data_IF_608634068403
#
_entry.id   IF_608634068403
#
_cell.length_a   1.000
_cell.length_b   1.000
_cell.length_c   1.000
_cell.angle_alpha   90.00
_cell.angle_beta   90.00
_cell.angle_gamma   90.00
#
_symmetry.space_group_name_H-M   'P 1'
#
loop_
_entity.id
_entity.type
_entity.pdbx_description
1 polymer ?
#
# COMPACT_ATOMS: atom_id res chain seq x y z
N UNK A 1 -3.90 31.75 12.93
CA UNK A 1 -5.04 32.02 11.71
C UNK A 1 -5.50 32.98 12.60
N UNK A 2 -5.92 33.11 13.61
CA UNK A 2 -6.67 34.02 13.96
C UNK A 2 -6.04 35.79 13.98
N UNK A 3 -4.86 36.12 14.09
CA UNK A 3 -4.32 37.29 14.10
C UNK A 3 -4.58 38.03 12.60
N UNK A 4 -4.59 37.60 11.95
CA UNK A 4 -4.53 38.01 10.31
C UNK A 4 -6.00 37.60 9.68
N UNK A 5 -6.87 36.89 10.36
CA UNK A 5 -8.00 36.30 9.62
C UNK A 5 -9.06 37.63 8.96
N UNK A 6 -8.32 38.84 8.80
CA UNK A 6 -9.26 39.69 8.53
C UNK A 6 -8.94 39.66 6.60
N UNK A 7 -7.80 39.34 6.49
CA UNK A 7 -6.68 39.76 5.48
C UNK A 7 -6.28 38.07 4.86
N UNK A 8 -6.62 36.99 5.70
CA UNK A 8 -6.10 36.26 5.05
C UNK A 8 -7.25 34.60 5.07
N UNK A 9 -7.04 33.86 4.38
CA UNK A 9 -8.22 32.63 4.52
C UNK A 9 -7.58 31.57 4.55
N UNK A 10 -7.20 30.67 4.96
CA UNK A 10 -6.63 29.36 5.01
C UNK A 10 -7.27 27.64 4.67
N UNK A 11 -6.73 27.16 3.67
CA UNK A 11 -7.28 26.07 3.13
C UNK A 11 -5.68 25.34 3.64
N UNK A 12 -6.46 23.81 4.97
CA UNK A 12 -5.41 23.05 5.05
C UNK A 12 -5.92 21.80 4.41
N UNK A 13 -5.04 21.56 3.51
CA UNK A 13 -5.11 20.28 2.76
C UNK A 13 -4.36 18.66 3.45
N UNK A 14 -4.91 17.89 4.44
CA UNK A 14 -4.96 16.68 4.71
C UNK A 14 -5.89 15.92 4.37
N UNK A 15 -4.92 13.88 4.51
CA UNK A 15 -5.85 13.30 3.98
C UNK A 15 -6.14 12.65 5.45
N UNK A 16 -5.98 12.98 7.09
CA UNK A 16 -6.39 12.17 7.81
C UNK A 16 -6.03 13.47 9.04
N UNK A 17 -7.49 14.01 9.63
CA UNK A 17 -7.76 14.83 10.79
C UNK A 17 -7.29 13.94 12.00
N UNK A 18 -6.36 13.15 12.34
CA UNK A 18 -6.31 12.37 13.45
C UNK A 18 -5.36 13.17 14.35
N UNK A 19 -4.03 13.31 13.31
CA UNK A 19 -3.06 13.77 13.75
C UNK A 19 -3.21 15.72 13.78
N UNK A 20 -4.21 16.45 13.91
CA UNK A 20 -4.78 17.66 13.84
C UNK A 20 -5.98 17.56 15.05
N UNK A 21 -4.61 19.06 15.64
CA UNK A 21 -4.87 19.36 17.10
C UNK A 21 -6.35 20.06 16.68
N UNK A 22 -7.18 19.51 17.95
CA UNK A 22 -8.66 20.16 18.11
C UNK A 22 -8.47 21.54 18.34
N UNK A 23 -7.36 22.40 18.63
CA UNK A 23 -7.46 24.08 18.52
C UNK A 23 -7.72 24.50 17.00
N UNK A 24 -7.36 23.38 16.19
CA UNK A 24 -7.28 23.48 14.25
C UNK A 24 -8.75 23.27 14.06
N UNK A 25 -8.61 22.29 14.28
CA UNK A 25 -10.87 21.43 13.91
C UNK A 25 -12.04 22.21 14.32
N UNK A 26 -11.66 23.02 15.74
CA UNK A 26 -12.64 23.89 15.91
C UNK A 26 -12.99 25.46 15.24
N UNK A 27 -12.09 25.53 14.40
CA UNK A 27 -11.70 26.96 14.04
C UNK A 27 -11.87 26.50 12.10
N UNK A 28 -11.92 25.51 11.75
CA UNK A 28 -12.07 25.57 10.26
C UNK A 28 -13.24 24.33 10.05
N UNK A 29 -13.83 25.03 8.57
CA UNK A 29 -15.29 24.07 8.47
C UNK A 29 -14.36 23.03 7.63
N UNK A 30 -14.65 21.87 8.08
CA UNK A 30 -14.27 20.13 8.03
C UNK A 30 -14.96 19.88 6.67
N UNK A 31 -14.28 19.70 5.32
CA UNK A 31 -14.76 19.33 3.68
C UNK A 31 -14.23 17.68 3.66
N UNK A 32 -14.83 16.78 4.25
CA UNK A 32 -14.50 15.40 3.72
C UNK A 32 -14.39 15.28 2.47
N UNK A 33 -13.60 14.99 1.78
CA UNK A 33 -13.71 14.37 0.05
C UNK A 33 -13.35 12.87 0.54
N UNK A 34 -14.85 11.66 0.05
CA UNK A 34 -14.31 10.65 0.38
C UNK A 34 -13.40 10.22 -0.70
N UNK A 35 -12.99 8.86 -0.82
CA UNK A 35 -12.45 8.42 -2.28
C UNK A 35 -13.47 8.04 -3.06
N UNK A 36 -13.48 8.09 -4.83
CA UNK A 36 -14.58 8.15 -5.85
C UNK A 36 -14.98 6.47 -5.53
N UNK A 37 -16.14 6.09 -6.35
CA UNK A 37 -16.07 4.64 -6.13
C UNK A 37 -16.09 4.15 -7.45
N UNK A 38 -16.07 3.00 -7.37
CA UNK A 38 -14.87 2.32 -8.61
C UNK A 38 -16.30 2.60 -9.96
N UNK A 39 -17.55 2.89 -10.15
CA UNK A 39 -17.98 3.71 -10.69
C UNK A 39 -17.97 4.72 -11.43
N UNK A 40 -17.30 5.53 -10.64
CA UNK A 40 -17.07 7.16 -10.58
C UNK A 40 -15.59 7.13 -11.61
N UNK A 41 -14.71 6.21 -11.11
CA UNK A 41 -13.54 5.64 -11.45
C UNK A 41 -13.68 5.87 -13.31
N UNK A 42 -14.45 4.64 -13.31
CA UNK A 42 -14.28 4.05 -14.74
C UNK A 42 -15.35 4.69 -15.62
N UNK A 43 -15.93 6.12 -15.30
CA UNK A 43 -16.57 7.30 -15.90
C UNK A 43 -15.22 8.08 -16.17
N UNK A 44 -14.97 8.68 -15.54
CA UNK A 44 -13.32 9.38 -15.43
C UNK A 44 -12.76 8.93 -16.14
N UNK A 45 -12.24 7.39 -16.20
CA UNK A 45 -11.28 6.95 -17.49
C UNK A 45 -11.40 6.67 -18.72
N UNK A 46 -13.25 6.43 -19.07
CA UNK A 46 -14.05 6.69 -20.38
C UNK A 46 -13.78 8.15 -20.81
N UNK A 47 -14.13 8.69 -19.93
CA UNK A 47 -14.43 10.59 -19.74
C UNK A 47 -13.01 11.03 -20.82
N UNK A 48 -11.86 10.41 -20.26
CA UNK A 48 -10.62 10.68 -20.35
C UNK A 48 -10.13 10.56 -21.81
N UNK A 49 -10.40 8.74 -21.94
CA UNK A 49 -9.94 8.43 -23.15
C UNK A 49 -10.84 8.80 -24.11
N UNK A 50 -12.13 9.44 -23.98
CA UNK A 50 -12.89 9.65 -25.03
C UNK A 50 -12.43 10.71 -25.26
N UNK A 51 -11.91 12.07 -24.84
CA UNK A 51 -11.91 13.24 -25.01
C UNK A 51 -10.11 13.40 -25.95
N UNK A 52 -9.29 12.28 -25.11
CA UNK A 52 -8.26 11.67 -26.13
C UNK A 52 -8.41 11.17 -27.39
N UNK A 53 -9.65 10.72 -27.60
CA UNK A 53 -9.90 9.60 -29.15
C UNK A 53 -9.75 8.27 -29.09
N UNK A 54 -9.41 8.32 -27.83
CA UNK A 54 -8.83 6.43 -27.71
C UNK A 54 -10.12 6.07 -27.33
N UNK A 55 -10.22 4.57 -27.38
CA UNK A 55 -11.27 3.70 -27.16
C UNK A 55 -10.98 2.94 -26.38
N UNK A 56 -11.07 2.72 -25.19
CA UNK A 56 -11.14 2.71 -23.55
C UNK A 56 -12.52 1.26 -23.55
N UNK A 57 -12.25 -0.01 -23.50
CA UNK A 57 -13.27 -0.94 -23.64
C UNK A 57 -13.75 -1.06 -21.52
N UNK A 58 -15.04 -1.30 -21.47
CA UNK A 58 -15.45 -1.19 -20.23
C UNK A 58 -15.13 -2.10 -19.00
N UNK A 59 -14.46 -3.58 -20.05
CA UNK A 59 -14.01 -4.66 -18.74
C UNK A 59 -12.25 -4.20 -18.31
N UNK A 60 -12.02 -3.59 -19.05
CA UNK A 60 -10.28 -2.71 -19.03
C UNK A 60 -10.83 -1.58 -17.85
N UNK A 61 -11.38 -0.70 -18.06
CA UNK A 61 -11.67 0.36 -16.97
C UNK A 61 -12.28 -0.13 -15.94
N UNK A 62 -12.76 -1.35 -15.84
CA UNK A 62 -13.04 -2.06 -14.24
C UNK A 62 -12.22 -2.35 -13.78
N UNK A 63 -11.07 -3.51 -14.02
CA UNK A 63 -10.22 -3.74 -14.00
C UNK A 63 -8.89 -2.92 -13.85
N UNK A 64 -8.98 -1.73 -14.07
CA UNK A 64 -7.78 -0.20 -14.02
C UNK A 64 -8.19 0.08 -12.39
N UNK A 65 -9.95 0.39 -12.43
CA UNK A 65 -10.70 0.63 -11.34
C UNK A 65 -10.68 -0.26 -10.04
N UNK A 66 -10.75 -1.49 -10.41
CA UNK A 66 -10.24 -1.86 -9.06
C UNK A 66 -9.02 -2.51 -8.33
N UNK A 67 -7.74 -2.54 -9.70
CA UNK A 67 -6.26 -2.41 -9.03
C UNK A 67 -5.76 -1.11 -8.62
N UNK A 68 -6.44 0.02 -8.77
CA UNK A 68 -6.28 1.27 -8.35
C UNK A 68 -6.82 1.32 -6.38
N UNK A 69 -7.09 0.52 -5.72
CA UNK A 69 -7.65 0.51 -5.11
C UNK A 69 -8.47 1.89 -4.56
N UNK A 70 -9.51 2.41 -5.64
CA UNK A 70 -10.69 3.64 -5.37
C UNK A 70 -9.26 4.69 -5.06
N UNK A 71 -8.11 5.06 -5.74
CA UNK A 71 -6.81 6.21 -6.27
C UNK A 71 -7.03 6.31 -7.52
N UNK A 72 -7.82 7.54 -7.64
CA UNK A 72 -8.07 8.10 -9.34
C UNK A 72 -6.40 8.49 -9.71
N UNK A 73 -6.24 9.30 -8.98
CA UNK A 73 -4.51 9.10 -9.71
C UNK A 73 -3.77 7.90 -9.95
N UNK A 74 -3.61 6.96 -9.20
CA UNK A 74 -3.17 5.55 -9.71
C UNK A 74 -3.74 4.77 -10.98
N UNK A 75 -5.37 5.20 -10.62
CA UNK A 75 -6.01 4.67 -12.31
C UNK A 75 -5.48 5.44 -13.20
N UNK A 76 -5.42 6.59 -13.45
CA UNK A 76 -4.80 7.20 -14.52
C UNK A 76 -3.47 6.97 -15.18
N UNK A 77 -2.60 6.88 -14.28
CA UNK A 77 -1.35 6.76 -14.44
C UNK A 77 -1.22 5.28 -15.03
N UNK A 78 -2.07 4.30 -14.23
CA UNK A 78 -2.48 2.62 -15.01
C UNK A 78 -2.73 3.11 -16.62
N UNK A 79 -4.11 3.79 -16.39
CA UNK A 79 -4.16 3.59 -17.66
C UNK A 79 -3.17 4.16 -18.81
N UNK A 80 -2.54 5.02 -18.49
CA UNK A 80 -1.49 6.04 -19.45
C UNK A 80 -0.53 5.04 -19.76
N UNK A 81 -0.04 4.10 -18.64
CA UNK A 81 0.97 3.07 -18.78
C UNK A 81 0.45 2.01 -19.79
N UNK A 82 -0.59 1.75 -19.83
CA UNK A 82 -1.14 0.14 -20.54
C UNK A 82 -1.23 0.85 -21.89
N UNK A 83 -1.63 2.06 -22.06
CA UNK A 83 -1.42 2.70 -23.62
C UNK A 83 0.33 2.84 -24.29
N UNK A 84 0.94 3.37 -23.28
CA UNK A 84 2.07 3.50 -23.44
C UNK A 84 2.61 2.22 -24.14
N UNK A 85 2.86 1.00 -23.16
CA UNK A 85 2.96 -0.55 -24.03
C UNK A 85 2.42 -1.19 -24.82
N UNK A 86 0.83 -0.70 -24.60
CA UNK A 86 0.63 -1.74 -26.40
C UNK A 86 -1.03 -1.29 -26.05
N UNK A 87 -1.29 -0.37 -27.64
CA UNK A 87 -2.57 -0.12 -28.28
C UNK A 87 -2.44 -0.86 -29.78
N UNK A 88 -3.88 -1.06 -29.75
CA UNK A 88 -5.35 -1.03 -29.59
C UNK A 88 -5.36 -1.83 -27.99
N UNK A 89 -6.30 -0.74 -27.37
CA UNK A 89 -6.39 -1.26 -26.09
C UNK A 89 -7.39 -2.70 -26.16
N UNK A 90 -7.20 -3.94 -25.27
CA UNK A 90 -8.04 -5.53 -24.80
C UNK A 90 -8.13 -5.20 -23.63
N UNK A 91 -9.56 -6.24 -23.73
CA UNK A 91 -10.15 -6.17 -22.21
C UNK A 91 -8.98 -7.30 -21.50
N UNK A 92 -8.35 -8.02 -21.89
CA UNK A 92 -7.19 -8.61 -21.32
C UNK A 92 -6.06 -8.65 -21.22
N UNK A 93 -5.44 -7.16 -21.19
CA UNK A 93 -4.03 -6.15 -21.57
C UNK A 93 -3.62 -6.72 -20.07
N UNK A 94 -2.77 -7.09 -19.81
CA UNK A 94 -1.53 -6.83 -18.34
C UNK A 94 -1.35 -5.59 -18.05
N UNK A 95 -2.15 -5.07 -17.09
CA UNK A 95 -1.88 -3.84 -16.56
C UNK A 95 -0.93 -3.40 -15.53
N UNK A 96 0.50 -2.64 -15.97
CA UNK A 96 1.67 -2.97 -15.40
C UNK A 96 1.46 -2.27 -13.86
N UNK A 97 2.94 -2.79 -12.88
CA UNK A 97 2.53 -1.77 -11.76
C UNK A 97 3.99 -1.02 -11.73
N UNK A 98 3.56 -0.33 -10.39
CA UNK A 98 4.79 -0.05 -10.27
C UNK A 98 5.95 -0.52 -9.63
N UNK A 99 7.53 -0.09 -10.15
CA UNK A 99 8.59 -1.13 -9.72
C UNK A 99 8.54 -1.13 -8.39
N UNK A 100 7.95 -0.28 -7.22
CA UNK A 100 8.25 -0.47 -5.84
C UNK A 100 7.31 -1.54 -5.38
N UNK A 101 6.34 -1.63 -6.32
CA UNK A 101 4.65 -2.44 -5.70
C UNK A 101 5.30 -3.83 -5.89
N UNK A 102 5.86 -4.27 -7.22
CA UNK A 102 6.64 -5.49 -7.46
C UNK A 102 7.76 -5.70 -6.51
N UNK A 103 8.63 -5.01 -6.45
CA UNK A 103 10.01 -4.94 -5.77
C UNK A 103 9.45 -5.46 -4.34
N UNK A 104 8.54 -4.67 -3.49
CA UNK A 104 7.55 -5.19 -2.32
C UNK A 104 7.18 -6.43 -1.93
N UNK A 105 6.32 -7.24 -3.83
CA UNK A 105 5.79 -8.18 -3.28
C UNK A 105 6.55 -9.36 -3.33
N UNK A 106 7.45 -8.83 -4.16
CA UNK A 106 8.84 -9.94 -4.53
C UNK A 106 9.84 -10.05 -3.09
N UNK A 107 9.38 -8.81 -2.65
CA UNK A 107 10.12 -9.15 -0.87
C UNK A 107 9.54 -9.87 0.14
N UNK A 108 8.27 -9.74 -0.06
CA UNK A 108 7.13 -10.72 0.98
C UNK A 108 7.28 -11.89 0.38
N UNK A 109 7.40 -12.79 -0.93
CA UNK A 109 7.51 -13.80 -1.12
C UNK A 109 8.73 -14.31 -0.94
N UNK A 110 9.89 -13.65 -0.86
CA UNK A 110 11.21 -13.98 -0.07
C UNK A 110 10.91 -13.97 0.93
N UNK A 111 10.49 -13.76 1.96
CA UNK A 111 9.81 -13.63 3.38
C UNK A 111 9.07 -15.02 3.47
N UNK A 112 7.63 -15.09 3.16
CA UNK A 112 7.03 -16.22 3.32
C UNK A 112 7.83 -17.30 2.54
N UNK A 113 8.87 -17.31 1.64
CA UNK A 113 9.80 -19.25 0.99
C UNK A 113 10.77 -19.43 1.87
N UNK A 114 11.22 -18.53 3.12
CA UNK A 114 12.29 -19.42 3.74
C UNK A 114 12.49 -18.55 5.00
N UNK A 115 12.39 -18.89 6.42
CA UNK A 115 12.79 -18.55 7.55
C UNK A 115 14.03 -18.88 8.40
N UNK A 116 15.13 -18.37 7.35
CA UNK A 116 16.37 -18.78 7.78
C UNK A 116 17.10 -17.06 8.21
N UNK A 117 18.28 -16.91 8.84
CA UNK A 117 19.47 -15.82 9.41
C UNK A 117 19.79 -15.28 7.76
N UNK A 118 19.80 -16.28 6.98
CA UNK A 118 20.78 -15.67 5.62
C UNK A 118 19.45 -15.07 4.67
N UNK A 119 18.20 -15.70 4.98
CA UNK A 119 17.24 -14.77 3.84
C UNK A 119 16.85 -13.57 4.64
N UNK A 120 16.93 -13.16 6.12
CA UNK A 120 16.22 -12.51 6.77
C UNK A 120 17.75 -11.33 6.30
N UNK A 121 18.88 -11.47 6.12
CA UNK A 121 19.63 -10.69 5.88
C UNK A 121 19.71 -9.97 4.38
N UNK A 122 19.32 -10.94 3.33
CA UNK A 122 18.84 -10.89 2.24
C UNK A 122 17.29 -9.67 1.93
N UNK A 123 16.97 -10.44 3.12
CA UNK A 123 15.43 -9.12 2.90
C UNK A 123 15.60 -7.65 3.75
N UNK A 124 16.75 -7.80 4.45
CA UNK A 124 17.01 -6.23 5.24
C UNK A 124 17.80 -5.84 3.83
N UNK A 125 18.51 -6.34 2.93
CA UNK A 125 18.94 -5.29 1.73
C UNK A 125 18.13 -5.05 0.61
N UNK A 126 16.65 -5.75 0.46
CA UNK A 126 15.95 -5.29 0.02
C UNK A 126 15.40 -4.41 0.85
N UNK A 127 14.98 -4.34 1.89
CA UNK A 127 14.14 -3.18 2.35
C UNK A 127 15.24 -2.09 2.37
N UNK A 128 16.61 -1.68 2.64
CA UNK A 128 16.72 -0.64 2.34
C UNK A 128 17.28 -0.02 0.89
N UNK A 129 17.13 -1.35 -0.05
CA UNK A 129 16.84 -0.84 -1.35
C UNK A 129 15.51 0.65 -1.19
N UNK A 130 14.47 -0.28 -1.00
CA UNK A 130 13.04 0.50 -0.79
C UNK A 130 13.40 1.81 -0.30
N UNK A 131 13.90 1.59 0.62
CA UNK A 131 14.37 3.08 1.80
C UNK A 131 14.53 4.15 1.17
N UNK A 132 16.18 3.65 0.26
CA UNK A 132 17.07 4.26 -0.52
C UNK A 132 16.04 5.26 -1.41
N UNK A 133 14.88 4.50 -2.05
CA UNK A 133 13.97 4.87 -3.15
C UNK A 133 13.07 6.09 -2.49
N UNK A 134 13.75 6.06 -1.34
CA UNK A 134 12.58 7.01 -0.55
C UNK A 134 11.24 6.97 -0.24
N UNK A 135 10.64 5.82 -0.41
CA UNK A 135 9.19 5.05 0.05
C UNK A 135 9.11 5.16 1.21
N UNK A 136 7.84 6.16 1.39
CA UNK A 136 7.38 5.76 3.27
C UNK A 136 7.46 4.67 4.18
N UNK A 137 8.31 4.36 4.78
CA UNK A 137 8.49 3.29 5.33
C UNK A 137 6.84 2.64 6.17
N UNK A 138 6.12 3.81 6.48
CA UNK A 138 4.42 3.21 6.44
C UNK A 138 3.85 2.71 5.39
N UNK A 139 4.21 2.90 4.04
CA UNK A 139 3.57 2.31 2.71
C UNK A 139 4.49 1.46 2.93
N UNK A 140 5.43 0.59 3.05
CA UNK A 140 6.26 -0.64 3.13
C UNK A 140 5.85 -1.33 3.95
N UNK A 141 5.04 -1.07 5.28
CA UNK A 141 5.11 -1.54 6.24
C UNK A 141 3.20 -2.25 5.90
N UNK A 142 2.57 -1.54 5.19
CA UNK A 142 1.41 -1.86 5.12
C UNK A 142 1.37 -2.52 3.80
N UNK A 143 2.20 -2.60 2.72
CA UNK A 143 2.28 -3.53 1.19
C UNK A 143 2.68 -4.63 1.93
N UNK A 144 3.74 -4.49 2.59
CA UNK A 144 3.96 -5.93 2.99
C UNK A 144 3.41 -7.03 4.55
N UNK A 145 2.63 -6.10 5.21
CA UNK A 145 1.56 -6.88 5.97
C UNK A 145 0.33 -7.10 5.08
N UNK A 146 0.00 -6.84 4.05
CA UNK A 146 -1.07 -6.86 2.52
C UNK A 146 -0.75 -8.30 2.19
N UNK A 147 0.25 -8.51 1.68
CA UNK A 147 1.04 -9.62 1.33
C UNK A 147 1.20 -11.02 1.74
N UNK A 148 1.92 -10.29 3.03
CA UNK A 148 2.17 -11.45 4.35
C UNK A 148 0.71 -12.13 4.53
N UNK A 149 -0.43 -11.51 4.85
CA UNK A 149 -1.69 -12.00 5.41
C UNK A 149 -2.39 -12.48 4.15
N UNK A 150 -2.30 -12.26 2.48
CA UNK A 150 -2.45 -13.29 2.02
C UNK A 150 -2.22 -14.38 1.43
N UNK A 151 -0.82 -14.68 2.43
CA UNK A 151 -0.09 -15.95 2.41
C UNK A 151 0.16 -16.69 4.10
N UNK A 152 -0.88 -16.09 4.81
CA UNK A 152 -1.07 -16.96 6.03
C UNK A 152 -2.52 -17.11 6.33
N UNK A 153 -2.43 -17.96 6.94
CA UNK A 153 -3.60 -18.61 7.92
C UNK A 153 -4.80 -17.81 8.29
N UNK A 154 -5.96 -17.77 8.87
CA UNK A 154 -6.90 -17.05 9.39
C UNK A 154 -6.66 -16.96 10.85
N UNK A 155 -6.31 -18.33 11.26
CA UNK A 155 -5.77 -18.14 12.52
C UNK A 155 -4.34 -16.92 13.12
N UNK A 156 -3.46 -16.98 12.03
CA UNK A 156 -2.46 -15.92 12.33
C UNK A 156 -2.54 -14.99 12.17
N UNK A 157 -3.79 -14.49 11.32
CA UNK A 157 -3.55 -12.94 10.62
C UNK A 157 -4.02 -12.19 11.93
N UNK A 158 -4.60 -12.42 12.88
CA UNK A 158 -4.59 -11.38 13.91
C UNK A 158 -3.53 -11.38 14.05
N UNK A 159 -2.22 -12.06 14.82
CA UNK A 159 -1.33 -11.79 15.38
C UNK A 159 -0.33 -10.91 14.82
N UNK A 160 -0.63 -11.39 13.54
CA UNK A 160 0.55 -10.58 12.60
C UNK A 160 -0.07 -9.18 12.38
N UNK A 161 -1.20 -9.19 12.05
CA UNK A 161 -1.62 -7.51 12.08
C UNK A 161 -1.27 -7.35 13.03
N UNK A 162 -1.56 -7.22 14.39
CA UNK A 162 -1.71 -6.76 15.95
C UNK A 162 0.37 -6.53 16.02
N UNK A 163 1.20 -7.27 15.32
CA UNK A 163 2.40 -7.19 15.66
C UNK A 163 3.16 -6.03 14.47
N UNK A 164 2.33 -6.02 13.19
CA UNK A 164 2.49 -5.26 12.26
C UNK A 164 2.12 -3.03 12.69
N UNK A 165 1.23 -3.45 13.49
CA UNK A 165 0.54 -2.55 14.23
C UNK A 165 1.52 -1.73 15.41
N UNK A 166 1.73 -2.44 15.65
CA UNK A 166 2.85 -2.42 17.22
C UNK A 166 4.43 -2.04 16.65
N UNK A 167 5.07 -2.17 15.67
CA UNK A 167 6.18 -2.15 14.94
C UNK A 167 5.76 -0.96 14.02
N UNK A 168 5.18 -0.65 13.77
CA UNK A 168 4.93 0.40 12.87
C UNK A 168 4.50 1.61 13.76
N UNK A 169 4.09 1.74 14.72
CA UNK A 169 3.58 2.63 16.00
C UNK A 169 5.00 2.86 16.73
N UNK A 170 6.21 1.89 16.54
CA UNK A 170 7.34 2.45 17.26
C UNK A 170 8.15 2.91 16.06
N UNK A 171 8.15 2.54 14.89
CA UNK A 171 8.57 3.09 13.82
C UNK A 171 8.48 4.59 13.93
N UNK A 172 7.07 5.24 14.18
CA UNK A 172 7.11 6.79 14.39
C UNK A 172 7.57 7.01 15.28
N UNK A 173 8.39 6.29 16.13
CA UNK A 173 9.32 7.36 17.62
C UNK A 173 10.36 7.53 17.38
N UNK A 174 11.10 6.43 16.77
CA UNK A 174 12.37 6.07 16.31
C UNK A 174 12.92 6.98 15.15
N UNK A 175 14.65 6.91 14.84
CA UNK A 175 14.88 7.51 13.78
C UNK A 175 15.55 6.95 12.80
N UNK A 176 15.29 5.67 13.05
CA UNK A 176 16.58 4.44 12.26
C UNK A 176 15.13 3.65 11.62
N UNK A 177 14.35 3.53 10.97
CA UNK A 177 13.18 2.89 9.98
C UNK A 177 13.84 1.23 9.90
N UNK A 178 14.25 1.15 9.31
CA UNK A 178 15.44 -0.01 9.30
C UNK A 178 14.55 -0.68 10.59
N UNK A 179 15.16 -0.57 11.52
CA UNK A 179 15.39 -1.46 12.48
C UNK A 179 13.59 -2.02 13.21
N UNK A 180 13.14 -0.99 12.75
CA UNK A 180 11.87 -1.37 13.18
C UNK A 180 10.86 -2.61 11.99
N UNK A 181 11.55 -2.21 10.54
CA UNK A 181 11.14 -3.13 9.74
C UNK A 181 11.74 -4.08 9.60
N UNK A 182 13.16 -4.19 9.98
CA UNK A 182 13.71 -5.82 10.41
C UNK A 182 13.29 -6.40 11.40
N UNK A 183 13.08 -5.77 12.61
CA UNK A 183 12.34 -6.10 13.52
C UNK A 183 11.06 -6.86 13.22
N UNK A 184 10.02 -6.42 12.36
CA UNK A 184 9.15 -7.21 12.23
C UNK A 184 9.09 -8.17 11.42
N UNK A 185 10.26 -7.86 10.31
CA UNK A 185 9.94 -8.99 9.85
C UNK A 185 10.86 -10.16 10.45
N UNK A 186 12.01 -10.62 11.23
CA UNK A 186 12.33 -11.45 11.90
C UNK A 186 10.98 -11.89 12.69
N UNK A 187 10.51 -11.21 13.53
CA UNK A 187 9.59 -11.43 14.30
C UNK A 187 8.06 -12.76 13.37
N UNK A 188 7.97 -11.78 12.72
CA UNK A 188 7.27 -12.60 11.69
C UNK A 188 7.98 -14.06 10.99
N UNK A 189 9.03 -14.36 10.76
CA UNK A 189 9.63 -14.86 10.54
C UNK A 189 9.69 -15.82 11.59
N UNK A 190 10.06 -15.79 12.94
CA UNK A 190 9.74 -16.52 13.99
C UNK A 190 8.82 -17.54 14.14
N UNK A 191 7.77 -16.51 14.34
CA UNK A 191 5.96 -16.89 14.57
C UNK A 191 5.80 -17.84 13.27
N UNK A 192 6.22 -17.32 12.06
CA UNK A 192 5.46 -18.17 10.64
C UNK A 192 6.09 -19.73 10.49
N UNK A 193 7.39 -19.79 10.99
CA UNK A 193 8.06 -21.12 10.82
C UNK A 193 7.31 -22.13 11.93
N UNK A 194 7.14 -21.31 13.21
CA UNK A 194 6.92 -22.07 14.54
C UNK A 194 5.37 -22.39 14.41
N UNK A 195 4.72 -21.74 13.37
CA UNK A 195 3.38 -22.05 13.16
C UNK A 195 3.66 -23.16 12.10
N UNK A 196 4.58 -23.25 11.27
CA UNK A 196 4.18 -24.23 10.22
C UNK A 196 4.72 -25.43 10.24
N UNK A 197 5.65 -25.30 11.58
CA UNK A 197 6.54 -26.77 12.16
C UNK A 197 5.40 -27.77 12.98
N UNK A 198 4.97 -26.51 13.82
CA UNK A 198 3.62 -27.32 14.80
C UNK A 198 2.54 -27.76 13.97
N UNK A 199 1.88 -27.37 12.68
CA UNK A 199 1.02 -27.66 11.64
C UNK A 199 1.30 -29.12 10.97
N UNK A 200 2.95 -29.12 10.95
CA UNK A 200 3.41 -30.35 9.93
C UNK A 200 3.46 -31.46 11.22
N UNK A 201 3.87 -31.42 12.32
CA UNK A 201 3.84 -32.72 13.39
C UNK A 201 2.13 -33.06 13.81
N UNK A 202 1.34 -32.06 13.89
CA UNK A 202 -0.07 -32.31 13.76
C UNK A 202 -0.75 -33.11 12.65
N UNK A 203 -0.08 -33.11 11.38
CA UNK A 203 -0.51 -33.77 10.42
C UNK A 203 0.34 -35.41 10.21
N UNK A 204 1.50 -35.32 11.17
CA UNK A 204 2.25 -36.79 11.06
C UNK A 204 1.31 -37.46 12.37
N UNK A 205 0.56 -37.46 12.86
CA UNK A 205 -0.17 -38.17 14.00
C UNK A 205 -1.63 -37.99 13.64
#
# INVERSE_FOLDING_TARGET
MEKYMSTCRLILCCNSTSKVIPPIRSRCLAVRVPAPSIEDICHVLSTVCKKEGLNLPSQLAQRLAEKSCRNLRKALLMCEACRVQQYPFTADQEIPETDWEVYLRETANAIVSQQTPQRLLEVRGRLYELLTHCIPPEIIMKGLLSELLHNCDGQLKGEVAQMAAYYEHRLQLGSKAIYHLEAFVAKFMALYKKFMEDGLEGMMF
#
